data_IF_373830910449
#
_entry.id   IF_373830910449
#
_cell.length_a   1.000
_cell.length_b   1.000
_cell.length_c   1.000
_cell.angle_alpha   90.00
_cell.angle_beta   90.00
_cell.angle_gamma   90.00
#
_symmetry.space_group_name_H-M   'P 1'
#
loop_
_entity.id
_entity.type
_entity.pdbx_description
1 polymer ?
#
# COMPACT_ATOMS: atom_id res chain seq x y z
N UNK A 1 -32.67 22.83 -12.93
CA UNK A 1 -33.16 21.83 -14.16
C UNK A 1 -34.24 20.82 -14.41
N UNK A 2 -34.20 19.82 -13.47
CA UNK A 2 -35.58 19.51 -13.47
C UNK A 2 -36.95 20.70 -13.33
N UNK A 3 -36.66 21.06 -12.08
CA UNK A 3 -37.82 22.17 -12.22
C UNK A 3 -38.13 22.92 -13.46
N UNK A 4 -37.18 23.89 -14.17
CA UNK A 4 -36.69 24.39 -15.23
C UNK A 4 -37.62 23.42 -16.52
N UNK A 5 -37.15 22.34 -16.54
CA UNK A 5 -37.59 21.26 -17.28
C UNK A 5 -39.19 20.83 -17.15
N UNK A 6 -39.71 20.47 -15.96
CA UNK A 6 -41.12 20.20 -15.61
C UNK A 6 -42.24 21.61 -15.87
N UNK A 7 -41.53 23.03 -15.74
CA UNK A 7 -42.30 23.74 -16.23
C UNK A 7 -42.17 24.37 -18.04
N UNK A 8 -41.60 24.02 -18.30
CA UNK A 8 -41.45 23.62 -20.20
C UNK A 8 -42.54 22.66 -20.77
N UNK A 9 -42.69 21.77 -19.92
CA UNK A 9 -43.63 20.59 -19.94
C UNK A 9 -45.40 21.35 -19.83
N UNK A 10 -45.26 21.59 -18.55
CA UNK A 10 -46.28 22.22 -18.41
C UNK A 10 -46.77 23.55 -19.26
N UNK A 11 -45.65 24.49 -19.56
CA UNK A 11 -46.11 25.34 -21.32
C UNK A 11 -46.71 24.80 -22.21
N UNK A 12 -45.71 23.72 -22.63
CA UNK A 12 -46.20 22.54 -24.04
C UNK A 12 -47.57 22.23 -23.90
N UNK A 13 -48.10 21.58 -22.21
CA UNK A 13 -49.10 21.10 -22.18
C UNK A 13 -50.38 21.85 -22.57
N UNK A 14 -50.23 23.39 -22.15
CA UNK A 14 -51.29 24.45 -22.17
C UNK A 14 -50.97 24.61 -24.01
N UNK A 15 -50.22 24.86 -24.50
CA UNK A 15 -49.89 25.23 -25.80
C UNK A 15 -50.73 24.06 -26.33
N UNK A 16 -50.91 22.47 -26.35
CA UNK A 16 -51.44 21.81 -26.71
C UNK A 16 -52.50 21.65 -27.17
N UNK A 17 -53.51 21.92 -25.68
CA UNK A 17 -54.65 22.34 -25.03
C UNK A 17 -55.40 23.56 -26.21
N UNK A 18 -54.47 24.62 -26.14
CA UNK A 18 -55.41 25.71 -26.90
C UNK A 18 -54.77 25.62 -28.41
N UNK A 19 -53.88 24.63 -28.83
CA UNK A 19 -54.09 24.13 -30.66
C UNK A 19 -55.22 23.27 -30.69
N UNK A 20 -55.67 22.45 -29.98
CA UNK A 20 -56.83 21.36 -29.81
C UNK A 20 -58.30 22.04 -29.83
N UNK A 21 -57.83 23.26 -28.80
CA UNK A 21 -59.33 23.89 -28.85
C UNK A 21 -59.30 24.66 -30.32
N UNK A 22 -58.38 25.48 -30.73
CA UNK A 22 -58.34 26.23 -31.82
C UNK A 22 -58.36 25.16 -33.46
N UNK A 23 -58.15 24.17 -33.46
CA UNK A 23 -58.59 23.24 -34.43
C UNK A 23 -59.64 22.98 -34.48
N UNK A 24 -60.61 22.50 -32.94
CA UNK A 24 -62.35 22.38 -33.38
C UNK A 24 -62.64 24.06 -33.72
N UNK A 25 -62.40 25.09 -32.74
CA UNK A 25 -62.81 26.20 -33.13
C UNK A 25 -62.89 26.84 -35.29
N UNK A 26 -61.77 26.45 -35.55
CA UNK A 26 -61.73 26.09 -37.31
C UNK A 26 -62.40 25.30 -38.37
N UNK A 27 -62.52 24.08 -37.15
CA UNK A 27 -63.56 23.19 -37.78
C UNK A 27 -65.20 23.27 -37.87
N UNK A 28 -65.60 24.51 -36.69
CA UNK A 28 -66.99 25.15 -36.64
C UNK A 28 -67.02 25.99 -37.44
N UNK A 29 -65.89 26.68 -37.50
CA UNK A 29 -65.89 27.68 -38.99
C UNK A 29 -65.78 27.52 -40.03
N UNK A 30 -65.38 26.37 -40.52
CA UNK A 30 -65.52 25.45 -42.00
C UNK A 30 -66.44 25.21 -41.96
N UNK A 31 -67.37 24.32 -41.21
CA UNK A 31 -68.70 23.99 -41.34
C UNK A 31 -69.53 24.93 -41.71
N UNK A 32 -69.82 26.84 -40.55
CA UNK A 32 -70.28 27.66 -40.91
C UNK A 32 -70.61 28.22 -42.37
N UNK A 33 -68.70 28.23 -42.64
CA UNK A 33 -68.54 28.85 -44.27
C UNK A 33 -69.54 28.34 -45.18
N UNK A 34 -69.28 26.78 -44.88
CA UNK A 34 -69.65 26.03 -46.16
C UNK A 34 -71.00 26.38 -45.65
N UNK A 35 -71.95 25.99 -44.99
CA UNK A 35 -73.45 26.98 -44.52
C UNK A 35 -73.95 28.37 -45.36
N UNK A 36 -73.05 28.99 -45.55
CA UNK A 36 -73.03 30.16 -46.04
C UNK A 36 -72.71 29.96 -47.77
N UNK A 37 -72.42 29.03 -48.42
CA UNK A 37 -72.43 28.87 -49.83
C UNK A 37 -71.33 29.97 -50.33
N UNK A 38 -71.60 30.32 -51.61
CA UNK A 38 -70.59 31.35 -52.59
C UNK A 38 -70.11 32.47 -51.24
N UNK A 39 -71.21 33.24 -50.58
CA UNK A 39 -70.51 34.38 -49.64
C UNK A 39 -69.72 33.58 -48.44
N UNK A 40 -69.37 32.17 -48.31
CA UNK A 40 -68.74 31.95 -47.38
C UNK A 40 -67.21 31.56 -47.79
N UNK A 41 -66.93 31.80 -49.24
CA UNK A 41 -65.52 31.08 -49.87
C UNK A 41 -64.27 31.29 -49.17
N UNK A 42 -64.71 32.62 -49.34
CA UNK A 42 -63.25 33.26 -48.27
C UNK A 42 -63.24 32.89 -47.05
N UNK A 43 -64.26 32.41 -45.76
CA UNK A 43 -63.97 32.37 -44.69
C UNK A 43 -63.97 30.83 -44.74
N UNK A 44 -63.93 29.75 -45.66
CA UNK A 44 -63.15 28.77 -45.76
C UNK A 44 -62.20 28.36 -45.69
N UNK A 45 -61.40 29.46 -46.77
CA UNK A 45 -60.13 29.00 -46.88
C UNK A 45 -59.46 29.52 -45.94
N UNK A 46 -59.85 30.38 -45.24
CA UNK A 46 -59.09 30.88 -43.25
C UNK A 46 -59.42 29.90 -42.30
N UNK A 47 -60.46 29.44 -42.40
CA UNK A 47 -61.38 28.13 -41.28
C UNK A 47 -59.70 27.29 -41.71
N UNK A 48 -59.32 26.70 -42.76
CA UNK A 48 -58.72 25.49 -43.49
C UNK A 48 -57.33 25.78 -42.77
N UNK A 49 -56.71 27.18 -43.29
CA UNK A 49 -55.29 27.61 -42.98
C UNK A 49 -54.96 27.48 -41.33
N UNK A 50 -56.17 27.88 -40.74
CA UNK A 50 -56.23 27.97 -39.03
C UNK A 50 -56.10 26.76 -38.59
N UNK A 51 -56.81 25.70 -39.42
CA UNK A 51 -56.84 24.23 -38.64
C UNK A 51 -55.38 23.08 -38.93
N UNK A 52 -55.02 23.81 -40.23
CA UNK A 52 -52.99 23.83 -40.74
C UNK A 52 -52.40 23.84 -39.37
N UNK A 53 -52.28 24.91 -39.30
CA UNK A 53 -51.79 26.04 -38.23
C UNK A 53 -51.94 24.94 -37.02
N UNK A 54 -53.32 24.91 -36.31
CA UNK A 54 -53.32 24.04 -35.14
C UNK A 54 -52.98 22.75 -35.13
N UNK A 55 -53.01 22.17 -35.69
CA UNK A 55 -52.38 20.73 -36.11
C UNK A 55 -51.12 20.50 -36.20
N UNK A 56 -50.74 21.63 -36.95
CA UNK A 56 -49.25 21.74 -36.60
C UNK A 56 -48.35 22.43 -35.21
N UNK A 57 -48.89 22.96 -34.68
CA UNK A 57 -48.75 23.34 -33.30
C UNK A 57 -49.10 22.09 -32.20
N UNK A 58 -50.06 21.33 -32.56
CA UNK A 58 -49.70 20.69 -31.92
C UNK A 58 -48.95 19.18 -31.96
N UNK A 59 -48.54 19.09 -33.15
CA UNK A 59 -47.17 17.81 -33.67
C UNK A 59 -45.87 18.88 -33.01
N UNK A 60 -46.07 19.95 -32.82
CA UNK A 60 -44.99 20.96 -32.41
C UNK A 60 -44.99 20.38 -30.79
N UNK A 61 -45.87 20.47 -30.13
CA UNK A 61 -45.74 20.28 -28.74
C UNK A 61 -45.96 18.80 -28.13
N UNK A 62 -45.96 18.15 -29.10
CA UNK A 62 -45.91 16.63 -28.82
C UNK A 62 -43.99 16.40 -29.27
N UNK A 63 -44.05 16.84 -30.03
CA UNK A 63 -42.31 17.16 -30.10
C UNK A 63 -41.58 17.66 -28.72
N UNK A 64 -41.73 18.35 -28.46
CA UNK A 64 -41.31 19.30 -27.28
C UNK A 64 -41.42 18.54 -26.28
N UNK A 65 -42.58 17.84 -26.24
CA UNK A 65 -42.89 16.45 -24.74
C UNK A 65 -41.63 15.73 -24.63
N UNK A 66 -41.65 14.63 -25.90
CA UNK A 66 -40.14 13.83 -26.41
C UNK A 66 -38.93 14.09 -25.93
N UNK A 67 -38.23 15.56 -26.30
CA UNK A 67 -37.30 15.89 -26.12
C UNK A 67 -37.19 16.93 -24.65
N UNK A 68 -38.47 16.82 -24.12
CA UNK A 68 -37.83 16.88 -22.50
C UNK A 68 -38.16 15.74 -21.53
N UNK A 69 -39.05 14.58 -21.98
CA UNK A 69 -38.63 13.29 -21.87
C UNK A 69 -37.58 13.00 -21.69
N UNK A 70 -36.64 12.90 -22.60
CA UNK A 70 -35.52 12.52 -22.79
C UNK A 70 -34.37 13.57 -22.14
N UNK A 71 -34.27 14.79 -22.14
CA UNK A 71 -33.71 15.62 -21.38
C UNK A 71 -34.08 15.56 -19.65
N UNK A 72 -35.15 14.88 -19.36
CA UNK A 72 -35.54 14.21 -17.42
C UNK A 72 -34.65 13.51 -17.83
N UNK A 73 -34.28 12.17 -18.50
CA UNK A 73 -34.39 11.00 -18.34
C UNK A 73 -32.50 10.80 -18.15
N UNK A 74 -32.56 12.00 -19.12
CA UNK A 74 -30.32 12.17 -19.10
C UNK A 74 -30.19 13.07 -18.06
N UNK A 75 -30.39 13.98 -17.37
CA UNK A 75 -30.52 14.52 -16.07
C UNK A 75 -30.33 13.73 -14.58
N UNK A 76 -31.26 12.80 -14.80
CA UNK A 76 -31.40 12.05 -14.19
C UNK A 76 -30.24 10.70 -13.70
N UNK A 77 -30.19 10.65 -15.01
CA UNK A 77 -28.54 8.98 -15.06
C UNK A 77 -27.70 10.00 -14.50
N UNK A 78 -27.49 11.41 -15.60
CA UNK A 78 -26.10 12.14 -15.12
C UNK A 78 -26.22 12.13 -13.37
N UNK A 79 -27.21 12.18 -12.80
CA UNK A 79 -27.09 12.80 -11.19
C UNK A 79 -27.01 11.40 -10.83
N UNK A 80 -26.92 9.97 -11.17
CA UNK A 80 -27.31 9.07 -10.72
C UNK A 80 -25.19 8.89 -10.77
N UNK A 81 -24.74 8.97 -12.05
CA UNK A 81 -23.17 8.32 -12.58
C UNK A 81 -22.13 9.57 -11.75
N UNK A 82 -22.84 10.54 -11.49
CA UNK A 82 -22.15 11.78 -9.97
C UNK A 82 -22.35 10.82 -9.06
N UNK A 83 -23.16 10.33 -8.52
CA UNK A 83 -22.98 10.37 -7.26
C UNK A 83 -22.25 9.06 -7.27
N UNK A 84 -22.80 7.85 -7.86
CA UNK A 84 -21.43 6.81 -8.07
C UNK A 84 -20.22 6.80 -8.12
N UNK A 85 -19.77 8.25 -9.10
CA UNK A 85 -18.50 8.73 -8.72
C UNK A 85 -18.20 9.74 -7.93
N UNK A 86 -19.18 10.17 -6.91
CA UNK A 86 -18.57 10.49 -5.25
C UNK A 86 -18.16 9.50 -4.67
N UNK A 87 -19.18 8.28 -4.47
CA UNK A 87 -19.51 6.84 -3.73
C UNK A 87 -17.77 6.43 -4.03
N UNK A 88 -17.00 6.15 -4.94
CA UNK A 88 -16.05 5.44 -5.65
C UNK A 88 -14.78 6.35 -5.14
N UNK A 89 -15.04 8.01 -5.18
CA UNK A 89 -14.01 8.69 -5.06
C UNK A 89 -13.83 8.73 -3.06
N UNK A 90 -14.69 8.86 -2.57
CA UNK A 90 -14.95 8.39 -1.29
C UNK A 90 -13.99 7.28 -0.71
N UNK A 91 -14.43 6.37 -0.99
CA UNK A 91 -13.95 4.99 -0.96
C UNK A 91 -12.67 4.85 -1.96
N UNK A 92 -12.13 5.40 -2.47
CA UNK A 92 -10.67 5.79 -3.07
C UNK A 92 -9.49 6.52 -1.69
N UNK A 93 -10.14 7.50 -1.76
CA UNK A 93 -9.99 8.19 -0.44
C UNK A 93 -9.69 7.06 0.88
N UNK A 94 -10.32 6.39 1.66
CA UNK A 94 -10.73 5.46 2.40
C UNK A 94 -9.16 4.40 2.15
N UNK A 95 -8.83 4.03 0.90
CA UNK A 95 -7.74 3.39 0.23
C UNK A 95 -6.18 3.86 0.42
N UNK A 96 -6.43 5.14 0.17
CA UNK A 96 -5.19 6.21 0.05
C UNK A 96 -4.68 5.83 1.65
N UNK A 97 -5.70 6.57 2.81
CA UNK A 97 -5.32 6.26 4.28
C UNK A 97 -4.38 5.28 4.45
N UNK A 98 -5.09 3.63 4.72
CA UNK A 98 -4.71 2.62 4.67
C UNK A 98 -3.42 2.44 3.88
N UNK A 99 -3.23 2.85 2.79
CA UNK A 99 -2.18 2.47 2.47
C UNK A 99 -0.94 3.86 2.88
N UNK A 100 -1.29 4.59 3.36
CA UNK A 100 -0.39 5.51 3.97
C UNK A 100 0.31 5.10 5.36
N UNK A 101 -0.99 4.28 5.93
CA UNK A 101 -0.23 4.08 6.93
C UNK A 101 0.42 3.02 7.15
N UNK A 102 0.44 2.00 6.13
CA UNK A 102 0.95 0.68 5.89
C UNK A 102 2.28 1.40 5.64
N UNK A 103 2.36 1.89 4.78
CA UNK A 103 3.89 2.89 4.23
C UNK A 103 4.65 3.62 5.93
N UNK A 104 3.94 3.78 7.04
CA UNK A 104 3.98 4.37 7.62
C UNK A 104 4.70 3.20 8.84
N UNK A 105 4.30 2.06 8.89
CA UNK A 105 4.47 0.91 9.22
C UNK A 105 5.71 0.38 8.64
N UNK A 106 6.12 0.47 7.42
CA UNK A 106 7.21 -0.02 7.26
C UNK A 106 8.44 1.22 6.83
N UNK A 107 8.18 1.99 7.09
CA UNK A 107 9.18 3.23 7.17
C UNK A 107 9.39 3.10 8.90
N UNK A 108 8.92 2.97 9.94
CA UNK A 108 9.23 2.21 11.58
C UNK A 108 9.97 0.88 11.51
N UNK A 109 9.84 0.25 10.77
CA UNK A 109 10.17 -1.10 10.53
C UNK A 109 11.82 -1.08 10.40
N UNK A 110 11.66 -0.30 9.27
CA UNK A 110 13.20 0.69 8.24
C UNK A 110 14.18 0.76 9.82
N UNK A 111 13.58 1.90 10.34
CA UNK A 111 14.43 2.29 11.41
C UNK A 111 14.61 1.87 11.89
N UNK A 112 13.68 0.44 12.71
CA UNK A 112 14.25 -0.42 13.94
C UNK A 112 15.27 -1.35 12.61
N UNK A 113 15.54 -1.60 12.34
CA UNK A 113 16.84 -2.47 11.53
C UNK A 113 17.82 -1.91 11.39
N UNK A 114 17.54 -0.20 11.13
CA UNK A 114 18.68 0.56 11.26
C UNK A 114 19.38 0.74 12.32
N UNK A 115 18.80 1.20 13.41
CA UNK A 115 19.40 0.82 15.20
C UNK A 115 19.98 -0.34 15.03
N UNK A 116 19.32 -1.19 14.59
CA UNK A 116 19.93 -2.75 15.25
C UNK A 116 20.99 -3.33 14.66
N UNK A 117 21.07 -2.85 13.33
CA UNK A 117 22.24 -3.06 12.25
C UNK A 117 23.64 -2.28 12.88
N UNK A 118 22.83 -0.69 13.57
CA UNK A 118 24.37 -0.15 14.53
C UNK A 118 24.49 -0.42 15.75
N UNK A 119 23.97 -1.61 16.53
CA UNK A 119 24.17 -2.31 17.94
C UNK A 119 24.84 -3.44 17.55
N UNK A 120 24.34 -3.98 16.38
CA UNK A 120 25.43 -4.98 15.53
C UNK A 120 26.51 -4.47 15.37
N UNK A 121 26.91 -3.94 14.51
CA UNK A 121 27.77 -3.09 14.35
C UNK A 121 28.96 -2.84 15.65
N UNK A 122 28.57 -2.75 16.88
CA UNK A 122 29.20 -2.49 18.31
C UNK A 122 29.33 -3.68 18.70
N UNK A 123 28.48 -4.98 18.59
CA UNK A 123 28.61 -6.04 19.20
C UNK A 123 29.94 -7.02 18.33
N UNK A 124 30.27 -6.83 16.94
CA UNK A 124 30.86 -6.98 16.20
C UNK A 124 32.40 -6.08 16.33
N UNK A 125 32.43 -5.35 16.74
CA UNK A 125 33.80 -4.52 17.11
C UNK A 125 34.26 -5.17 18.19
N UNK A 126 33.49 -5.38 19.77
CA UNK A 126 33.58 -5.80 20.91
C UNK A 126 34.29 -7.65 21.07
N UNK A 127 33.25 -7.86 20.04
CA UNK A 127 33.80 -9.63 19.63
C UNK A 127 34.88 -9.49 19.07
N UNK A 128 35.42 -8.60 18.03
CA UNK A 128 37.18 -8.58 17.69
C UNK A 128 38.14 -8.00 18.43
N UNK A 129 37.47 -7.06 19.60
CA UNK A 129 38.50 -6.78 20.77
C UNK A 129 38.61 -7.73 21.91
N UNK A 130 37.33 -9.30 22.19
CA UNK A 130 37.94 -10.30 22.58
C UNK A 130 38.42 -10.82 21.97
N UNK A 131 38.38 -11.17 21.04
CA UNK A 131 39.22 -12.48 19.90
C UNK A 131 40.64 -11.85 20.08
N UNK A 132 41.50 -10.58 20.02
CA UNK A 132 42.27 -10.54 20.12
C UNK A 132 43.06 -10.59 21.45
N UNK A 133 42.08 -10.21 22.26
CA UNK A 133 42.94 -10.67 24.00
C UNK A 133 42.53 -12.21 23.74
N UNK A 134 41.71 -12.89 23.37
CA UNK A 134 41.72 -14.48 23.48
C UNK A 134 43.31 -14.82 22.80
N UNK A 135 43.40 -14.37 21.60
CA UNK A 135 45.25 -14.46 20.83
C UNK A 135 46.01 -13.97 22.09
N UNK A 136 46.07 -13.16 22.25
CA UNK A 136 47.24 -12.79 23.33
C UNK A 136 47.07 -13.74 24.81
N UNK A 137 46.51 -14.15 25.08
CA UNK A 137 46.33 -15.65 25.79
C UNK A 137 46.72 -16.54 25.83
N UNK A 138 46.37 -17.27 24.38
CA UNK A 138 46.61 -18.28 23.67
C UNK A 138 48.36 -18.60 23.37
N UNK A 139 49.15 -17.07 23.01
CA UNK A 139 50.59 -16.89 23.12
C UNK A 139 51.18 -17.03 24.43
N UNK A 140 50.36 -16.07 25.52
CA UNK A 140 50.43 -16.54 26.84
C UNK A 140 51.14 -18.04 27.32
N UNK A 141 49.98 -19.15 26.79
CA UNK A 141 50.11 -20.17 27.45
C UNK A 141 50.90 -21.01 26.44
N UNK A 142 51.35 -20.55 24.98
CA UNK A 142 52.70 -21.17 24.58
C UNK A 142 54.08 -21.15 25.40
N UNK A 143 54.19 -19.57 25.80
CA UNK A 143 55.32 -19.41 26.48
C UNK A 143 55.49 -20.13 27.89
N UNK A 144 54.46 -20.16 28.78
CA UNK A 144 54.44 -20.93 29.90
C UNK A 144 54.11 -22.32 29.73
N UNK A 145 54.00 -22.80 28.53
CA UNK A 145 54.56 -24.10 28.21
C UNK A 145 55.92 -24.58 27.56
N UNK A 146 56.33 -23.22 27.12
CA UNK A 146 58.01 -23.82 27.18
C UNK A 146 58.47 -22.99 28.08
N UNK A 147 58.50 -22.55 29.06
CA UNK A 147 59.16 -22.27 30.38
C UNK A 147 58.79 -24.02 31.31
N UNK A 148 57.79 -24.42 31.13
CA UNK A 148 57.15 -25.59 32.16
C UNK A 148 58.22 -26.83 31.08
N UNK A 149 58.62 -26.88 29.73
CA UNK A 149 59.41 -27.92 29.19
C UNK A 149 60.73 -27.36 29.66
N UNK A 150 61.04 -26.30 29.59
CA UNK A 150 62.44 -26.10 30.16
C UNK A 150 63.26 -26.06 31.53
N UNK A 151 62.08 -25.88 32.63
CA UNK A 151 62.03 -26.64 33.74
C UNK A 151 62.17 -27.82 33.80
N UNK A 152 61.29 -29.06 33.08
CA UNK A 152 61.27 -29.98 33.01
C UNK A 152 62.70 -30.61 32.97
N UNK A 153 63.20 -30.31 31.67
CA UNK A 153 64.91 -30.48 31.40
C UNK A 153 65.99 -30.25 32.08
N UNK A 154 65.88 -28.95 32.91
CA UNK A 154 66.23 -28.70 33.72
C UNK A 154 66.60 -29.90 35.19
N UNK A 155 65.05 -30.33 35.51
CA UNK A 155 64.88 -30.99 36.37
C UNK A 155 65.03 -32.78 36.46
N UNK A 156 64.99 -32.72 35.19
CA UNK A 156 65.80 -34.30 34.73
C UNK A 156 67.10 -34.35 35.07
N UNK A 157 67.97 -33.39 34.22
CA UNK A 157 69.11 -33.05 33.98
C UNK A 157 69.91 -32.96 35.56
N UNK A 158 69.11 -32.62 36.62
CA UNK A 158 69.43 -32.65 38.12
C UNK A 158 69.39 -33.73 38.41
N UNK A 159 68.19 -34.39 38.39
CA UNK A 159 67.95 -35.77 38.70
C UNK A 159 68.85 -36.90 38.22
N UNK A 160 69.37 -36.85 36.77
CA UNK A 160 70.29 -38.09 36.15
C UNK A 160 72.01 -37.75 37.44
N UNK A 161 71.89 -36.09 37.65
CA UNK A 161 73.59 -35.99 38.44
C UNK A 161 73.31 -36.08 39.69
N UNK A 162 72.01 -36.27 40.83
CA UNK A 162 71.94 -36.67 41.62
C UNK A 162 72.10 -38.19 41.67
N UNK A 163 71.48 -38.97 40.65
CA UNK A 163 71.99 -40.51 40.74
C UNK A 163 73.15 -40.86 40.52
N UNK A 164 73.94 -39.91 39.75
CA UNK A 164 75.50 -40.60 39.14
C UNK A 164 76.06 -39.89 41.04
N UNK A 165 75.87 -39.51 41.44
CA UNK A 165 76.50 -38.59 42.87
C UNK A 165 76.68 -40.07 43.66
N UNK A 166 74.83 -40.27 44.03
CA UNK A 166 74.35 -41.69 44.74
C UNK A 166 75.58 -42.99 44.65
N UNK A 167 75.44 -43.06 43.39
CA UNK A 167 76.68 -44.07 42.85
C UNK A 167 77.71 -44.01 43.21
N UNK A 168 78.24 -43.19 43.33
CA UNK A 168 79.60 -42.08 43.77
C UNK A 168 79.80 -42.82 45.27
N UNK A 169 78.61 -42.13 45.76
CA UNK A 169 78.77 -41.95 47.15
C UNK A 169 78.80 -43.79 47.59
N UNK A 170 78.10 -44.30 47.27
CA UNK A 170 77.91 -46.24 47.49
C UNK A 170 79.11 -46.69 47.09
N UNK A 171 79.81 -46.14 46.08
CA UNK A 171 81.34 -46.72 45.51
C UNK A 171 82.18 -46.75 46.36
N UNK A 172 82.23 -45.67 47.19
CA UNK A 172 83.15 -44.89 48.22
C UNK A 172 83.05 -45.47 49.47
N UNK A 173 81.70 -46.09 50.13
CA UNK A 173 81.11 -46.66 51.04
C UNK A 173 81.04 -47.84 51.10
N UNK A 174 81.53 -48.41 49.54
CA UNK A 174 81.96 -50.25 49.56
C UNK A 174 83.53 -50.66 49.82
N UNK A 175 84.44 -49.27 48.92
CA UNK A 175 85.50 -49.06 49.27
C UNK A 175 86.03 -49.42 50.56
N UNK A 176 85.47 -48.18 51.11
CA UNK A 176 85.23 -48.03 52.65
C UNK A 176 85.68 -49.41 53.50
N UNK A 177 84.23 -49.82 53.63
CA UNK A 177 84.51 -50.99 53.91
C UNK A 177 85.28 -52.64 54.06
N UNK A 178 85.05 -52.20 52.68
CA UNK A 178 86.35 -53.44 51.80
C UNK A 178 87.85 -53.31 52.18
N UNK A 179 88.12 -51.97 52.85
CA UNK A 179 89.34 -51.65 53.61
C UNK A 179 89.23 -51.52 55.36
N UNK A 180 87.95 -51.67 55.87
CA UNK A 180 88.09 -51.88 57.18
C UNK A 180 88.18 -53.75 57.44
N UNK A 181 87.53 -54.15 56.69
CA UNK A 181 87.98 -55.57 56.57
C UNK A 181 89.50 -56.32 56.66
N UNK A 182 90.22 -55.39 55.97
CA UNK A 182 91.45 -55.71 55.98
C UNK A 182 92.41 -54.97 57.19
N UNK A 183 91.81 -54.48 57.93
CA UNK A 183 92.54 -54.12 59.51
C UNK A 183 91.94 -54.94 60.41
N UNK A 184 91.11 -56.03 60.05
CA UNK A 184 90.98 -56.61 61.85
C UNK A 184 91.27 -58.18 61.10
N UNK A 185 92.00 -58.57 60.24
CA UNK A 185 92.82 -59.85 60.44
C UNK A 185 94.24 -59.72 60.33
#
# INVERSE_FOLDING_TARGET
>A
LAESTGQIGQAANIISTIAEQTNLLALNAAIEAARAGEQGRGFSVVADEVRSLALKTHESTDHIHQIIQTLTSRSERAVSVSRDGKASAEQGVAIVEKTRDALAEINQAVSMISNMTIEMSSSVEEQSNVAEHINEQIVGIADGAMETKSASEKALAASKTLKETITMVNSVIDRFQTSGKTSTN
#
